data_IF_004904205442
#
_entry.id   IF_004904205442
#
_cell.length_a   1.000
_cell.length_b   1.000
_cell.length_c   1.000
_cell.angle_alpha   90.00
_cell.angle_beta   90.00
_cell.angle_gamma   90.00
#
_symmetry.space_group_name_H-M   'P 1'
#
loop_
_entity.id
_entity.type
_entity.pdbx_description
1 polymer ?
#
# COMPACT_ATOMS: atom_id res chain seq x y z
N UNK A 1 -19.05 -10.99 33.12
CA UNK A 1 -20.05 -9.96 34.02
C UNK A 1 -20.09 -9.21 32.90
N UNK A 2 -21.11 -8.32 33.84
CA UNK A 2 -21.97 -7.27 33.20
C UNK A 2 -21.33 -6.33 32.98
N UNK A 3 -20.97 -5.33 32.57
CA UNK A 3 -20.71 -4.28 32.66
C UNK A 3 -21.83 -3.26 32.12
N UNK A 4 -22.75 -2.81 33.57
CA UNK A 4 -23.78 -1.85 33.77
C UNK A 4 -23.20 -0.46 32.97
N UNK A 5 -23.35 -0.33 31.66
CA UNK A 5 -24.30 0.89 31.05
C UNK A 5 -25.84 1.54 31.39
N UNK A 6 -26.11 1.68 32.89
CA UNK A 6 -27.11 2.25 33.20
C UNK A 6 -27.22 4.04 32.53
N UNK A 7 -27.92 3.54 31.19
CA UNK A 7 -27.87 5.35 30.45
C UNK A 7 -28.96 6.47 31.08
N UNK A 8 -28.08 7.00 31.48
CA UNK A 8 -28.97 8.23 32.74
C UNK A 8 -30.11 8.93 31.68
N UNK A 9 -31.63 7.62 32.09
CA UNK A 9 -32.82 8.21 31.40
C UNK A 9 -33.37 9.68 31.93
N UNK A 10 -32.99 10.45 32.47
CA UNK A 10 -33.24 11.28 32.44
C UNK A 10 -32.80 12.81 31.63
N UNK A 11 -32.16 12.61 30.72
CA UNK A 11 -31.77 13.75 29.91
C UNK A 11 -32.89 14.47 29.25
N UNK A 12 -33.01 15.56 29.65
CA UNK A 12 -33.81 16.34 28.30
C UNK A 12 -33.54 16.45 26.56
N UNK A 13 -34.60 16.88 26.34
CA UNK A 13 -34.03 16.86 24.56
C UNK A 13 -33.09 17.84 24.31
N UNK A 14 -32.96 19.30 25.28
CA UNK A 14 -32.32 20.62 25.53
C UNK A 14 -30.78 20.22 25.65
N UNK A 15 -30.85 19.20 26.78
CA UNK A 15 -28.98 18.77 26.72
C UNK A 15 -28.56 17.76 25.99
N UNK A 16 -29.08 16.50 25.15
CA UNK A 16 -29.21 16.20 23.95
C UNK A 16 -28.58 17.33 22.85
N UNK A 17 -29.44 18.33 22.25
CA UNK A 17 -28.94 19.28 21.47
C UNK A 17 -28.03 19.56 22.10
N UNK A 18 -27.72 20.52 22.74
CA UNK A 18 -26.58 21.15 23.66
C UNK A 18 -24.88 20.32 23.65
N UNK A 19 -25.29 18.25 23.86
CA UNK A 19 -24.29 18.08 23.40
C UNK A 19 -23.82 17.65 22.00
N UNK A 20 -25.04 17.56 21.17
CA UNK A 20 -24.13 17.26 19.90
C UNK A 20 -24.05 18.42 18.97
N UNK A 21 -24.72 19.80 19.93
CA UNK A 21 -23.69 21.09 19.32
C UNK A 21 -22.20 20.95 19.66
N UNK A 22 -22.22 20.61 20.41
CA UNK A 22 -20.72 20.46 21.68
C UNK A 22 -20.06 19.26 20.46
N UNK A 23 -20.47 18.25 20.04
CA UNK A 23 -20.04 17.47 18.93
C UNK A 23 -19.49 18.07 17.84
N UNK A 24 -20.57 18.57 17.01
CA UNK A 24 -20.38 19.54 16.00
C UNK A 24 -19.17 20.54 16.08
N UNK A 25 -19.44 21.09 17.19
CA UNK A 25 -17.78 22.53 17.64
C UNK A 25 -16.72 21.50 17.31
N UNK A 26 -16.76 20.11 17.59
CA UNK A 26 -15.02 19.42 17.52
C UNK A 26 -14.75 18.61 16.73
N UNK A 27 -15.78 18.60 15.80
CA UNK A 27 -15.68 17.84 14.48
C UNK A 27 -15.27 19.29 13.49
N UNK A 28 -16.06 20.47 13.54
CA UNK A 28 -15.61 21.17 12.40
C UNK A 28 -13.88 21.72 12.80
N UNK A 29 -13.63 22.00 14.48
CA UNK A 29 -12.12 22.39 15.11
C UNK A 29 -10.98 20.92 14.03
N UNK A 30 -11.65 20.16 14.04
CA UNK A 30 -10.47 18.59 13.48
C UNK A 30 -10.52 18.66 12.07
N UNK A 31 -11.74 18.97 11.16
CA UNK A 31 -11.73 19.76 10.20
C UNK A 31 -10.72 20.64 9.97
N UNK A 32 -10.61 21.44 10.25
CA UNK A 32 -10.05 22.93 10.14
C UNK A 32 -8.39 22.30 10.07
N UNK A 33 -7.90 21.31 11.06
CA UNK A 33 -6.97 21.01 11.10
C UNK A 33 -6.31 19.60 10.50
N UNK A 34 -7.39 19.14 9.75
CA UNK A 34 -7.18 18.09 8.71
C UNK A 34 -6.91 16.44 9.00
N UNK A 35 -7.44 16.67 10.44
CA UNK A 35 -7.66 15.69 11.27
C UNK A 35 -9.43 14.50 11.43
N UNK A 36 -9.18 14.09 10.04
CA UNK A 36 -10.60 13.60 9.72
C UNK A 36 -10.57 12.46 10.15
N UNK A 37 -9.72 11.38 10.73
CA UNK A 37 -9.63 10.87 10.94
C UNK A 37 -10.40 10.66 12.58
N UNK A 38 -9.88 11.70 13.22
CA UNK A 38 -10.43 11.76 14.25
C UNK A 38 -12.32 12.85 14.74
N UNK A 39 -12.21 13.26 13.43
CA UNK A 39 -13.36 13.94 12.97
C UNK A 39 -14.27 13.42 12.37
N UNK A 40 -14.34 12.36 11.86
CA UNK A 40 -15.08 10.65 12.03
C UNK A 40 -15.27 9.78 12.66
N UNK A 41 -14.33 9.59 13.79
CA UNK A 41 -14.80 8.73 15.09
C UNK A 41 -15.88 9.95 15.91
N UNK A 42 -15.65 11.23 15.70
CA UNK A 42 -16.37 12.01 16.96
C UNK A 42 -17.95 12.05 15.92
N UNK A 43 -18.26 11.81 15.23
CA UNK A 43 -19.01 12.13 14.20
C UNK A 43 -20.18 10.38 14.31
N UNK A 44 -19.41 9.54 14.67
CA UNK A 44 -19.82 8.13 15.09
C UNK A 44 -20.50 7.99 16.32
N UNK A 45 -19.51 8.90 17.37
CA UNK A 45 -19.92 8.67 18.59
C UNK A 45 -21.34 9.72 18.59
N UNK A 46 -21.28 10.59 18.16
CA UNK A 46 -23.02 11.79 17.96
C UNK A 46 -24.06 11.24 17.32
N UNK A 47 -23.56 9.89 16.34
CA UNK A 47 -24.78 8.89 15.63
C UNK A 47 -25.24 8.41 16.34
N UNK A 48 -24.48 7.91 17.28
CA UNK A 48 -24.57 6.79 18.39
C UNK A 48 -25.58 7.46 19.68
N UNK A 49 -25.22 8.91 20.46
CA UNK A 49 -26.21 9.11 20.88
C UNK A 49 -27.49 9.40 20.13
N UNK A 50 -27.36 9.99 19.18
CA UNK A 50 -28.51 10.27 18.22
C UNK A 50 -29.58 8.81 18.51
N UNK A 51 -29.12 7.76 17.89
CA UNK A 51 -29.24 6.49 18.08
C UNK A 51 -30.21 6.51 19.27
N UNK A 52 -29.38 6.06 20.22
CA UNK A 52 -29.93 6.38 21.27
C UNK A 52 -31.49 6.82 22.33
N UNK A 53 -31.29 8.25 21.85
CA UNK A 53 -32.24 8.40 22.17
C UNK A 53 -33.26 9.16 21.07
N UNK A 54 -33.23 8.56 19.94
CA UNK A 54 -34.29 8.58 18.68
C UNK A 54 -35.74 8.11 19.12
N UNK A 55 -36.02 7.00 20.31
CA UNK A 55 -37.19 6.72 20.56
C UNK A 55 -37.81 7.69 21.65
N UNK A 56 -37.30 8.37 22.13
CA UNK A 56 -37.58 9.52 23.28
C UNK A 56 -37.78 10.46 22.69
N UNK A 57 -37.49 10.71 21.65
CA UNK A 57 -37.58 12.27 20.86
C UNK A 57 -37.58 12.47 19.36
N UNK A 58 -38.05 13.47 18.96
CA UNK A 58 -37.67 13.52 17.41
C UNK A 58 -36.44 14.54 17.01
N UNK A 59 -35.38 13.55 16.71
CA UNK A 59 -34.31 13.83 16.34
C UNK A 59 -34.17 13.42 14.37
N UNK A 60 -34.76 13.88 13.98
CA UNK A 60 -34.73 13.16 12.70
C UNK A 60 -33.09 14.03 11.48
N UNK A 61 -33.83 15.84 12.35
CA UNK A 61 -33.45 16.64 11.79
C UNK A 61 -31.52 16.79 11.83
N UNK A 62 -31.00 16.21 13.07
CA UNK A 62 -30.07 16.06 13.87
C UNK A 62 -29.32 15.42 13.08
N UNK A 63 -30.10 13.95 13.13
CA UNK A 63 -29.57 12.72 12.22
C UNK A 63 -29.10 12.71 11.01
N UNK A 64 -30.28 13.27 10.05
CA UNK A 64 -29.85 14.34 8.54
C UNK A 64 -28.71 14.95 8.62
N UNK A 65 -28.43 15.62 9.72
CA UNK A 65 -27.06 16.85 9.57
C UNK A 65 -25.87 16.20 9.73
N UNK A 66 -25.91 15.23 10.95
CA UNK A 66 -24.95 14.51 11.15
C UNK A 66 -24.04 13.57 10.04
N UNK A 67 -24.98 12.94 9.63
CA UNK A 67 -25.07 11.66 8.11
C UNK A 67 -24.37 12.66 7.20
N UNK A 68 -24.99 14.19 6.68
CA UNK A 68 -24.49 14.73 5.79
C UNK A 68 -22.98 15.06 5.77
N UNK A 69 -22.49 15.44 7.17
CA UNK A 69 -21.30 15.99 7.21
C UNK A 69 -20.62 14.45 7.64
N UNK A 70 -21.09 13.32 7.74
CA UNK A 70 -20.39 12.09 7.67
C UNK A 70 -19.75 12.05 6.25
N UNK A 71 -20.75 12.18 5.37
CA UNK A 71 -20.28 11.72 3.89
C UNK A 71 -19.54 12.12 3.34
N UNK A 72 -19.99 13.70 3.81
CA UNK A 72 -18.56 15.53 3.30
C UNK A 72 -16.95 14.58 3.84
N UNK A 73 -17.43 14.93 5.01
CA UNK A 73 -15.56 14.03 5.36
C UNK A 73 -15.13 12.67 4.83
N UNK A 74 -16.20 12.03 4.42
CA UNK A 74 -15.64 10.48 4.27
C UNK A 74 -15.22 10.99 2.89
N UNK A 75 -15.70 11.44 1.98
CA UNK A 75 -15.05 12.34 0.70
C UNK A 75 -14.09 12.68 0.41
N UNK A 76 -13.64 13.58 1.53
CA UNK A 76 -12.31 14.78 1.61
C UNK A 76 -11.52 13.43 2.46
N UNK A 77 -11.47 12.51 3.12
CA UNK A 77 -10.46 11.75 3.43
C UNK A 77 -10.13 10.55 2.55
N UNK A 78 -11.05 10.52 1.98
CA UNK A 78 -10.81 9.05 0.75
C UNK A 78 -10.21 9.30 -0.52
N UNK A 79 -10.22 11.12 -0.93
CA UNK A 79 -9.35 12.00 -1.57
C UNK A 79 -8.00 11.60 -1.19
N UNK A 80 -7.96 12.29 0.08
CA UNK A 80 -6.39 12.43 0.63
C UNK A 80 -5.70 11.22 0.43
N UNK A 81 -6.46 9.94 1.00
CA UNK A 81 -6.27 8.73 1.17
C UNK A 81 -5.75 7.79 0.17
N UNK A 82 -6.18 8.35 -1.12
CA UNK A 82 -6.31 7.78 -2.30
C UNK A 82 -5.44 8.54 -3.04
N UNK A 83 -4.97 9.73 -2.92
CA UNK A 83 -3.72 10.53 -3.51
C UNK A 83 -2.64 9.66 -3.36
N UNK A 84 -2.27 9.14 -2.01
CA UNK A 84 -0.84 8.02 -2.03
C UNK A 84 -0.89 6.67 -2.46
N UNK A 85 -2.25 6.02 -2.78
CA UNK A 85 -2.46 4.56 -3.60
C UNK A 85 -2.09 4.92 -4.55
N UNK A 86 -2.36 6.10 -5.44
CA UNK A 86 -2.49 6.31 -6.85
C UNK A 86 -1.10 6.34 -7.20
N UNK A 87 -0.25 7.50 -6.11
CA UNK A 87 0.82 7.69 -6.30
C UNK A 87 2.10 6.09 -6.01
N UNK A 88 1.55 5.46 -5.10
CA UNK A 88 2.40 4.10 -5.49
C UNK A 88 2.10 3.25 -6.10
N UNK A 89 0.22 3.32 -6.70
CA UNK A 89 0.33 2.66 -8.25
C UNK A 89 0.53 2.64 -8.84
N UNK A 90 1.09 4.24 -9.48
CA UNK A 90 1.76 4.99 -10.85
C UNK A 90 3.79 3.86 -10.52
N UNK A 91 3.90 4.36 -9.52
CA UNK A 91 5.47 3.63 -8.99
C UNK A 91 5.87 2.43 -9.81
N UNK A 92 4.85 1.86 -8.61
CA UNK A 92 4.72 0.14 -9.25
C UNK A 92 4.50 -0.42 -10.57
N UNK A 93 3.71 0.37 -11.58
CA UNK A 93 3.61 0.21 -13.20
C UNK A 93 4.70 1.27 -14.02
N UNK A 94 5.27 2.18 -13.09
CA UNK A 94 7.20 2.10 -14.25
C UNK A 94 8.32 1.42 -14.60
N UNK A 95 8.60 1.50 -15.78
CA UNK A 95 9.64 0.33 -16.49
C UNK A 95 10.25 0.75 -15.87
N UNK A 96 11.32 -0.51 -14.96
CA UNK A 96 12.49 -0.03 -14.79
C UNK A 96 13.25 -1.18 -15.24
N UNK A 97 14.62 -0.30 -14.87
CA UNK A 97 15.94 -1.00 -15.57
C UNK A 97 16.81 -0.82 -14.58
N UNK A 98 18.16 -1.25 -14.97
CA UNK A 98 19.57 -1.17 -13.91
C UNK A 98 19.84 0.31 -13.83
N UNK A 99 19.73 0.95 -14.93
CA UNK A 99 20.10 2.48 -14.88
C UNK A 99 18.89 3.55 -14.10
N UNK A 100 17.97 3.08 -14.15
CA UNK A 100 16.55 4.17 -13.72
C UNK A 100 16.51 3.70 -11.56
N UNK A 101 17.23 2.39 -11.44
CA UNK A 101 16.40 1.68 -10.58
C UNK A 101 16.92 3.20 -9.26
N UNK A 102 18.05 3.56 -8.92
CA UNK A 102 18.64 4.37 -8.01
C UNK A 102 17.33 5.53 -7.68
N UNK A 103 16.94 6.48 -8.75
CA UNK A 103 16.25 7.10 -8.89
C UNK A 103 14.87 6.57 -8.28
N UNK A 104 13.89 6.06 -9.26
CA UNK A 104 13.06 5.17 -8.39
C UNK A 104 13.04 4.72 -6.93
N UNK A 105 13.84 4.13 -6.73
CA UNK A 105 13.96 3.91 -5.11
C UNK A 105 13.99 5.50 -4.17
N UNK A 106 14.57 6.86 -5.14
CA UNK A 106 14.57 7.14 -3.92
C UNK A 106 13.39 8.14 -4.16
N UNK A 107 12.22 8.20 -5.16
CA UNK A 107 10.73 8.61 -5.30
C UNK A 107 9.74 7.48 -4.34
N UNK A 108 10.18 6.18 -4.35
CA UNK A 108 9.56 5.45 -3.03
C UNK A 108 9.91 5.59 -2.01
N UNK A 109 10.77 6.29 -1.46
CA UNK A 109 11.28 6.63 0.01
C UNK A 109 10.93 7.73 -0.12
N UNK A 110 10.98 9.31 -1.12
CA UNK A 110 10.05 10.07 -0.25
C UNK A 110 8.91 10.10 -0.19
N UNK A 111 7.59 9.51 -1.00
CA UNK A 111 6.23 8.32 -0.61
C UNK A 111 6.72 7.80 0.00
N UNK A 112 7.37 6.63 0.68
CA UNK A 112 7.26 6.36 2.14
C UNK A 112 7.45 7.17 3.50
N UNK A 113 8.29 8.36 3.12
CA UNK A 113 8.12 9.67 4.39
C UNK A 113 6.93 10.42 4.52
N UNK A 114 6.71 10.49 3.03
CA UNK A 114 4.91 11.37 3.06
C UNK A 114 4.21 9.86 3.72
N UNK A 115 3.72 8.82 3.68
CA UNK A 115 3.39 8.10 3.98
C UNK A 115 3.61 7.78 5.83
N UNK A 116 4.15 7.70 5.99
CA UNK A 116 4.47 7.82 7.50
C UNK A 116 4.50 9.14 8.55
N UNK A 117 4.62 10.01 7.78
CA UNK A 117 4.23 11.77 8.72
C UNK A 117 2.57 11.54 8.47
N UNK A 118 1.98 10.92 7.56
CA UNK A 118 0.22 11.12 7.47
C UNK A 118 -0.02 9.86 8.11
N UNK A 119 0.47 9.06 8.64
CA UNK A 119 -0.11 8.03 8.72
C UNK A 119 -1.39 7.25 8.97
N UNK A 120 -1.73 8.12 10.57
CA UNK A 120 -2.48 8.16 11.30
C UNK A 120 -3.30 9.17 10.90
N UNK A 121 -3.37 10.25 10.33
CA UNK A 121 -4.17 10.89 9.82
C UNK A 121 -4.96 10.39 8.59
N UNK A 122 -4.27 9.89 7.61
CA UNK A 122 -5.01 9.46 6.65
C UNK A 122 -5.28 7.48 6.44
N UNK A 123 -5.31 7.13 7.59
CA UNK A 123 -4.87 5.43 8.19
C UNK A 123 -4.46 4.83 6.90
N UNK A 124 -3.11 5.02 6.55
CA UNK A 124 -2.39 4.73 5.39
C UNK A 124 -1.35 3.22 5.79
N UNK A 125 -1.71 2.26 7.17
CA UNK A 125 -1.14 1.00 7.31
C UNK A 125 -0.67 0.22 6.73
N UNK A 126 -1.83 0.17 5.77
CA UNK A 126 -1.58 -0.93 4.92
C UNK A 126 -1.08 -0.37 3.13
N UNK A 127 -0.79 1.01 3.75
CA UNK A 127 0.31 1.06 2.66
C UNK A 127 1.80 1.14 2.73
N UNK A 128 1.67 1.54 4.00
CA UNK A 128 2.99 1.66 4.48
C UNK A 128 3.84 0.43 4.81
N UNK A 129 2.84 -1.06 4.91
CA UNK A 129 3.27 -2.16 5.36
C UNK A 129 3.38 -2.84 3.37
N UNK A 130 3.05 -2.05 2.85
CA UNK A 130 2.92 -2.62 0.89
C UNK A 130 4.48 -2.01 0.27
N UNK A 131 4.53 -0.88 1.19
CA UNK A 131 6.06 -0.34 0.69
C UNK A 131 7.21 -0.61 1.01
N UNK A 132 6.77 -1.07 2.27
CA UNK A 132 7.97 -1.63 3.01
C UNK A 132 8.34 -2.98 2.78
N UNK A 133 7.22 -4.07 2.39
CA UNK A 133 7.67 -5.11 1.86
C UNK A 133 8.08 -4.87 0.48
N UNK A 134 7.85 -4.28 -0.55
CA UNK A 134 8.78 -3.66 -1.49
C UNK A 134 9.73 -2.96 -1.00
N UNK A 135 10.32 -2.78 -0.63
CA UNK A 135 11.38 -2.54 0.17
C UNK A 135 12.45 -3.79 0.13
N UNK A 136 11.84 -4.39 1.42
CA UNK A 136 12.67 -5.62 0.95
C UNK A 136 12.84 -6.56 -0.31
N UNK A 137 11.94 -6.77 -1.30
CA UNK A 137 12.44 -7.24 -2.52
C UNK A 137 13.39 -6.21 -3.12
N UNK A 138 13.54 -4.87 -2.89
CA UNK A 138 14.39 -4.18 -3.68
C UNK A 138 15.89 -4.17 -3.26
N UNK A 139 15.88 -4.63 -1.99
CA UNK A 139 17.27 -5.22 -1.13
C UNK A 139 17.23 -6.54 -1.70
N UNK A 140 16.81 -7.50 -1.98
CA UNK A 140 17.13 -8.85 -2.82
C UNK A 140 17.27 -8.91 -3.74
N UNK A 141 17.16 -7.74 -4.72
CA UNK A 141 17.06 -7.52 -6.30
C UNK A 141 18.69 -7.08 -6.03
N UNK A 142 19.15 -6.18 -5.27
CA UNK A 142 20.45 -6.02 -5.29
C UNK A 142 21.21 -6.92 -5.21
N UNK A 143 21.03 -7.91 -4.82
CA UNK A 143 21.97 -9.10 -3.95
C UNK A 143 21.83 -9.50 -5.52
N UNK A 144 20.93 -9.53 -6.25
CA UNK A 144 21.25 -10.50 -7.77
C UNK A 144 21.94 -9.81 -8.82
N UNK A 145 21.19 -8.16 -8.68
CA UNK A 145 22.52 -7.37 -9.71
C UNK A 145 23.71 -7.26 -9.37
N UNK A 146 24.45 -7.28 -7.88
CA UNK A 146 25.35 -7.21 -7.79
C UNK A 146 26.48 -8.40 -7.94
N UNK A 147 25.87 -9.51 -7.84
CA UNK A 147 26.42 -11.06 -7.79
C UNK A 147 26.63 -11.35 -9.30
N UNK A 148 25.03 -11.63 -10.41
CA UNK A 148 24.36 -12.20 -11.09
C UNK A 148 26.01 -12.04 -11.96
N UNK A 149 27.03 -10.81 -12.97
CA UNK A 149 28.28 -10.99 -13.10
C UNK A 149 29.20 -12.14 -12.43
N UNK A 150 29.41 -12.08 -11.85
CA UNK A 150 30.41 -13.37 -10.78
C UNK A 150 29.99 -14.36 -10.57
N UNK A 151 28.64 -14.57 -10.34
CA UNK A 151 28.51 -16.02 -10.25
C UNK A 151 28.30 -16.93 -11.69
N UNK A 152 28.89 -18.14 -11.33
CA UNK A 152 28.38 -18.87 -12.69
C UNK A 152 27.29 -19.00 -12.93
N UNK A 153 26.43 -19.31 -14.13
CA UNK A 153 25.08 -19.38 -14.74
C UNK A 153 23.65 -19.86 -14.02
N UNK A 154 24.56 -21.14 -13.32
CA UNK A 154 23.09 -22.02 -12.24
C UNK A 154 23.27 -21.45 -11.39
N UNK A 155 23.62 -20.81 -10.59
CA UNK A 155 23.76 -19.71 -9.62
C UNK A 155 22.78 -18.43 -9.51
N UNK A 156 23.00 -17.86 -10.42
CA UNK A 156 22.79 -16.80 -10.66
C UNK A 156 21.44 -16.78 -11.37
N UNK A 157 21.44 -17.41 -12.42
CA UNK A 157 19.74 -17.98 -12.88
C UNK A 157 19.24 -18.36 -11.76
N UNK A 158 19.46 -19.57 -10.53
CA UNK A 158 18.06 -20.11 -9.62
C UNK A 158 18.08 -18.51 -8.71
N UNK A 159 18.44 -18.12 -8.52
CA UNK A 159 18.29 -16.41 -7.25
C UNK A 159 17.74 -16.20 -8.68
N UNK A 160 18.13 -15.36 -9.79
CA UNK A 160 16.70 -14.87 -10.60
C UNK A 160 15.43 -15.22 -10.67
N UNK A 161 15.12 -16.50 -10.56
CA UNK A 161 14.17 -17.28 -11.00
C UNK A 161 13.20 -17.37 -9.87
N UNK A 162 14.19 -18.00 -8.60
CA UNK A 162 13.41 -17.69 -7.47
C UNK A 162 12.58 -16.27 -6.81
N UNK A 163 13.65 -15.01 -6.90
CA UNK A 163 12.55 -13.70 -7.27
C UNK A 163 11.51 -13.94 -7.65
N UNK A 164 11.51 -14.27 -9.10
CA UNK A 164 10.76 -13.78 -10.39
C UNK A 164 9.29 -14.57 -9.77
N UNK A 165 9.44 -15.76 -9.01
CA UNK A 165 8.40 -16.74 -8.22
C UNK A 165 7.81 -15.68 -7.13
N UNK A 166 9.04 -15.20 -6.47
CA UNK A 166 8.49 -14.79 -5.16
C UNK A 166 8.04 -12.97 -5.44
N UNK A 167 8.08 -12.74 -6.48
CA UNK A 167 7.53 -10.83 -6.92
C UNK A 167 6.22 -11.01 -7.30
N UNK A 168 6.11 -12.57 -8.22
CA UNK A 168 4.70 -12.76 -8.94
C UNK A 168 4.07 -12.81 -8.03
N UNK A 169 4.18 -13.28 -6.60
CA UNK A 169 2.82 -13.70 -5.57
C UNK A 169 2.86 -12.34 -4.30
N UNK A 170 3.75 -11.46 -4.77
CA UNK A 170 3.29 -10.10 -4.01
C UNK A 170 2.58 -9.41 -5.22
N UNK A 171 3.06 -9.72 -6.58
CA UNK A 171 1.96 -8.50 -7.60
C UNK A 171 3.15 -7.45 -7.68
N UNK A 172 4.14 -7.68 -7.74
CA UNK A 172 5.45 -6.78 -8.45
C UNK A 172 6.11 -6.62 -9.86
N UNK A 173 4.86 -6.49 -10.38
CA UNK A 173 5.28 -6.55 -12.03
C UNK A 173 6.21 -5.74 -12.94
N UNK A 174 6.84 -4.52 -12.25
CA UNK A 174 7.77 -3.99 -12.73
C UNK A 174 9.32 -4.18 -12.42
N UNK A 175 9.29 -4.86 -10.76
CA UNK A 175 10.29 -5.76 -10.68
C UNK A 175 10.65 -6.87 -10.85
N UNK A 176 9.73 -7.83 -11.24
CA UNK A 176 9.63 -9.43 -12.06
C UNK A 176 9.82 -8.85 -13.61
N UNK A 177 9.77 -7.76 -14.18
CA UNK A 177 10.20 -7.61 -15.62
C UNK A 177 11.72 -7.04 -15.67
N UNK A 178 12.05 -6.20 -14.76
CA UNK A 178 13.68 -5.84 -14.36
C UNK A 178 14.71 -7.28 -14.53
N UNK A 179 14.19 -8.04 -13.79
CA UNK A 179 15.15 -9.33 -13.28
C UNK A 179 14.71 -10.40 -14.52
N UNK A 180 13.52 -10.51 -15.42
CA UNK A 180 13.60 -10.76 -16.66
C UNK A 180 14.82 -10.30 -17.51
N UNK A 181 14.24 -8.81 -17.64
CA UNK A 181 15.21 -8.42 -18.35
C UNK A 181 16.99 -8.81 -17.69
N UNK A 182 17.21 -8.62 -16.67
CA UNK A 182 18.47 -9.18 -16.30
C UNK A 182 18.82 -10.44 -16.96
N UNK A 183 17.97 -11.52 -16.89
CA UNK A 183 18.03 -13.06 -16.89
C UNK A 183 18.32 -13.31 -18.44
N UNK A 184 17.46 -12.49 -19.08
CA UNK A 184 17.91 -12.74 -20.39
C UNK A 184 19.10 -12.13 -21.21
N UNK A 185 19.63 -11.03 -20.46
CA UNK A 185 21.15 -10.69 -20.31
C UNK A 185 22.22 -11.82 -20.24
N UNK A 186 21.66 -12.49 -18.75
CA UNK A 186 22.71 -13.33 -18.65
C UNK A 186 22.69 -14.81 -19.51
N UNK A 187 21.44 -14.97 -20.31
CA UNK A 187 21.05 -16.20 -21.56
C UNK A 187 22.30 -15.65 -22.69
N UNK A 188 22.21 -14.45 -22.88
CA UNK A 188 22.68 -14.18 -24.19
C UNK A 188 24.15 -14.37 -24.01
N UNK A 189 24.69 -13.94 -22.64
CA UNK A 189 26.24 -13.89 -22.38
C UNK A 189 26.48 -15.61 -22.51
N UNK A 190 25.56 -16.17 -21.65
CA UNK A 190 26.27 -17.68 -21.77
C UNK A 190 25.82 -18.17 -22.98
N UNK A 191 25.20 -17.69 -23.87
CA UNK A 191 24.93 -18.80 -25.25
C UNK A 191 26.30 -17.87 -26.42
N UNK A 192 27.09 -16.63 -26.21
CA UNK A 192 27.89 -16.15 -26.75
C UNK A 192 29.24 -17.18 -26.28
N UNK A 193 29.02 -17.69 -24.85
CA UNK A 193 30.37 -18.23 -24.17
C UNK A 193 29.98 -19.77 -25.12
N UNK A 194 29.03 -20.32 -25.23
CA UNK A 194 28.75 -21.35 -26.01
C UNK A 194 29.14 -21.58 -27.15
N UNK A 195 28.96 -20.79 -27.85
CA UNK A 195 28.82 -20.33 -29.30
C UNK A 195 30.14 -20.33 -29.92
N UNK A 196 31.25 -19.97 -29.08
CA UNK A 196 32.82 -20.06 -29.08
C UNK A 196 33.39 -21.35 -28.81
N UNK A 197 32.56 -22.47 -28.46
CA UNK A 197 32.90 -23.53 -27.78
C UNK A 197 32.33 -24.97 -28.87
N UNK A 198 31.06 -24.71 -29.16
CA UNK A 198 30.56 -25.36 -30.31
C UNK A 198 29.61 -24.82 -31.62
N UNK A 199 29.99 -25.00 -32.41
CA UNK A 199 29.78 -25.06 -33.79
C UNK A 199 28.17 -25.31 -33.56
N UNK A 200 27.24 -26.32 -33.16
CA UNK A 200 26.25 -26.51 -33.29
C UNK A 200 25.71 -27.17 -32.18
N UNK A 201 24.66 -26.74 -31.71
CA UNK A 201 23.88 -27.54 -30.69
C UNK A 201 21.93 -27.58 -30.84
N UNK A 202 21.40 -28.68 -30.86
CA UNK A 202 20.04 -28.56 -30.51
C UNK A 202 19.72 -28.03 -29.80
N UNK A 203 18.53 -27.91 -29.27
CA UNK A 203 17.82 -27.49 -28.25
C UNK A 203 17.91 -27.91 -26.98
N UNK A 204 17.77 -29.19 -27.32
CA UNK A 204 18.11 -30.41 -26.00
C UNK A 204 19.25 -30.24 -25.13
N UNK A 205 20.11 -30.24 -25.91
CA UNK A 205 21.73 -30.28 -25.67
C UNK A 205 21.84 -28.54 -25.09
N UNK A 206 21.43 -27.63 -25.23
CA UNK A 206 21.19 -26.48 -24.81
C UNK A 206 20.90 -26.57 -23.72
N UNK A 207 19.33 -26.91 -23.17
CA UNK A 207 18.54 -27.06 -22.35
C UNK A 207 19.48 -28.18 -20.93
N UNK A 208 19.95 -29.01 -21.52
CA UNK A 208 20.78 -30.03 -20.50
C UNK A 208 21.69 -29.07 -19.73
N UNK A 209 22.42 -28.52 -20.72
CA UNK A 209 23.74 -27.55 -20.07
C UNK A 209 23.45 -26.60 -19.94
N UNK A 210 22.03 -25.94 -19.59
CA UNK A 210 21.51 -24.66 -19.04
C UNK A 210 21.22 -25.52 -17.75
N UNK A 211 20.55 -26.58 -17.51
CA UNK A 211 19.53 -26.49 -16.79
C UNK A 211 18.44 -26.36 -16.50
N UNK A 212 17.80 -25.74 -17.85
CA UNK A 212 16.83 -25.42 -18.04
C UNK A 212 16.23 -27.08 -18.36
N UNK A 213 14.63 -26.64 -17.39
CA UNK A 213 13.57 -27.88 -17.80
C UNK A 213 12.93 -27.26 -19.56
N UNK A 214 13.14 -27.85 -20.35
CA UNK A 214 12.29 -27.55 -21.82
C UNK A 214 10.95 -27.77 -21.03
#
# INVERSE_FOLDING_TARGET
MSSNHKIDRSKQKKEIIEELGFYKSIILKKMDNDDFKSALSKIDSALTLLNDYQTEFDLEKETKNFTQLQQKLQVEFDEHRNLYIRRYSNLRKETLTEANLENFIKLLAMLKNEVDDSLNQYSLYDLQDNINTYFTYIKKLYTIISSYKVLNYNDASGKMLSFMKEARSENFPNLKELVTNIYQNLLLLQFESMAKTYDKLSITEISEKLSISP
#
